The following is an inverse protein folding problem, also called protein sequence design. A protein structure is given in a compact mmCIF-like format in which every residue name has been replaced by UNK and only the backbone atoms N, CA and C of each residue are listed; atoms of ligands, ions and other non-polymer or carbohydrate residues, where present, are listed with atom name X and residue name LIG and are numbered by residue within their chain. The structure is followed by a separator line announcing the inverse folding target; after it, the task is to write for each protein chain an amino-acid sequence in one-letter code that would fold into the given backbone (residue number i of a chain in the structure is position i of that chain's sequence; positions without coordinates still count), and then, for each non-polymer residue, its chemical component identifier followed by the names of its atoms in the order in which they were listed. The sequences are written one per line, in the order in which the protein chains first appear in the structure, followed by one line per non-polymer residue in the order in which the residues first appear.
data_IF_414079417761
#
_entry.id   IF_414079417761
#
_cell.length_a   1.000
_cell.length_b   1.000
_cell.length_c   1.000
_cell.angle_alpha   90.00
_cell.angle_beta   90.00
_cell.angle_gamma   90.00
#
_symmetry.space_group_name_H-M   'P 1'
#
loop_
_entity.id
_entity.type
_entity.pdbx_description
1 polymer ?
#
# COMPACT_ATOMS: atom_id res chain seq x y z
N UNK A 1 -18.11 -20.19 6.43
CA UNK A 1 -17.18 -20.51 5.48
C UNK A 1 -17.62 -21.55 3.81
N UNK A 2 -18.72 -22.57 4.13
CA UNK A 2 -18.86 -22.91 3.09
C UNK A 2 -19.32 -22.43 1.47
N UNK A 3 -19.74 -21.18 1.84
CA UNK A 3 -19.91 -20.56 0.50
C UNK A 3 -19.42 -19.99 -0.11
N UNK A 4 -18.32 -19.02 0.43
CA UNK A 4 -17.00 -18.84 -0.32
C UNK A 4 -16.26 -20.28 -0.91
N UNK A 5 -15.91 -21.10 -0.70
CA UNK A 5 -15.67 -22.25 -1.49
C UNK A 5 -16.31 -22.35 -2.75
N UNK A 6 -17.72 -22.82 -2.91
CA UNK A 6 -18.60 -22.79 -4.05
C UNK A 6 -18.53 -21.90 -5.00
N UNK A 7 -18.26 -20.70 -4.83
CA UNK A 7 -18.68 -19.25 -5.73
C UNK A 7 -16.65 -19.74 -6.33
N UNK A 8 -15.76 -20.09 -6.35
CA UNK A 8 -14.61 -19.92 -5.96
C UNK A 8 -14.16 -21.01 -7.57
N UNK A 9 -15.28 -22.28 -7.52
CA UNK A 9 -14.92 -23.47 -8.72
C UNK A 9 -15.24 -23.06 -9.81
N UNK A 10 -16.69 -22.00 -9.90
CA UNK A 10 -17.24 -21.32 -10.91
C UNK A 10 -16.46 -19.89 -11.53
N UNK A 11 -15.80 -19.50 -10.57
CA UNK A 11 -15.39 -18.25 -10.89
C UNK A 11 -13.60 -18.19 -11.79
N UNK A 12 -13.46 -17.54 -12.86
CA UNK A 12 -12.94 -16.89 -13.66
C UNK A 12 -10.95 -16.85 -13.00
N UNK A 13 -11.25 -16.41 -11.88
CA UNK A 13 -10.41 -15.58 -11.43
C UNK A 13 -10.66 -15.20 -9.79
N UNK A 14 -10.05 -15.08 -9.32
CA UNK A 14 -9.73 -14.50 -7.59
C UNK A 14 -8.91 -13.27 -7.37
N UNK A 15 -9.49 -12.14 -7.25
CA UNK A 15 -8.57 -10.62 -7.08
C UNK A 15 -9.17 -11.17 -5.31
N UNK A 16 -8.19 -10.59 -4.35
CA UNK A 16 -8.08 -10.46 -2.67
C UNK A 16 -7.34 -9.05 -2.67
N UNK A 17 -8.26 -8.47 -1.92
CA UNK A 17 -8.20 -6.81 -1.69
C UNK A 17 -9.01 -6.56 -0.02
N UNK A 18 -9.04 -7.89 0.41
CA UNK A 18 -9.37 -7.95 1.26
C UNK A 18 -8.30 -7.77 2.69
N UNK A 19 -8.02 -8.61 3.24
CA UNK A 19 -7.13 -8.38 4.60
C UNK A 19 -6.09 -9.38 4.21
N UNK A 20 -4.48 -8.54 3.90
CA UNK A 20 -3.30 -8.97 3.59
C UNK A 20 -2.49 -9.91 4.68
N UNK A 21 -3.14 -9.64 5.98
CA UNK A 21 -2.79 -9.93 6.82
C UNK A 21 -3.57 -11.79 7.24
N UNK A 22 -4.55 -11.77 6.69
CA UNK A 22 -5.38 -13.11 6.47
C UNK A 22 -5.27 -14.34 5.74
N UNK A 23 -3.90 -14.87 7.13
CA UNK A 23 -3.66 -16.43 6.31
C UNK A 23 -4.45 -17.48 5.91
N UNK A 24 -5.73 -17.31 6.96
CA UNK A 24 -6.65 -18.42 7.12
C UNK A 24 -7.72 -18.39 5.68
N UNK A 25 -7.96 -17.12 5.15
CA UNK A 25 -8.44 -16.47 3.95
C UNK A 25 -8.01 -17.27 2.98
N UNK A 26 -6.38 -17.08 2.99
CA UNK A 26 -5.24 -17.40 1.64
C UNK A 26 -5.72 -19.24 1.80
N UNK A 27 -5.10 -19.34 2.53
CA UNK A 27 -4.98 -21.18 2.45
C UNK A 27 -6.40 -21.59 2.43
N UNK A 28 -7.69 -20.83 2.49
CA UNK A 28 -9.11 -21.25 2.40
C UNK A 28 -9.48 -21.15 0.64
N UNK A 29 -8.56 -20.33 -0.10
CA UNK A 29 -8.66 -20.11 -1.00
C UNK A 29 -7.71 -20.71 -2.33
N UNK A 30 -7.02 -20.53 -1.79
CA UNK A 30 -5.72 -21.62 -2.98
C UNK A 30 -6.18 -23.22 -3.23
N UNK A 31 -6.44 -23.78 -2.55
CA UNK A 31 -6.68 -24.97 -2.98
C UNK A 31 -7.89 -25.10 -3.74
N UNK A 32 -8.56 -24.31 -4.10
CA UNK A 32 -9.82 -24.15 -4.97
C UNK A 32 -9.50 -23.98 -6.61
N UNK A 33 -8.30 -23.43 -6.43
CA UNK A 33 -7.20 -22.99 -8.07
C UNK A 33 -5.98 -23.73 -8.25
N UNK A 34 -5.64 -24.69 -7.35
CA UNK A 34 -4.53 -26.03 -7.74
C UNK A 34 -5.14 -26.62 -8.90
N UNK A 35 -3.82 -26.63 -10.21
CA UNK A 35 -4.19 -27.06 -11.24
C UNK A 35 -5.09 -26.31 -12.20
N UNK A 36 -5.74 -25.52 -12.31
CA UNK A 36 -6.91 -25.10 -12.50
C UNK A 36 -6.37 -23.52 -13.55
N UNK A 37 -4.99 -23.26 -13.74
CA UNK A 37 -4.44 -22.39 -14.52
C UNK A 37 -5.34 -20.72 -14.03
N UNK A 38 -6.11 -21.18 -13.36
CA UNK A 38 -6.38 -19.30 -12.87
C UNK A 38 -6.00 -18.72 -12.33
N UNK A 39 -6.19 -17.65 -12.35
CA UNK A 39 -5.53 -16.29 -11.77
C UNK A 39 -6.35 -16.15 -9.98
N UNK A 40 -5.21 -16.31 -9.36
CA UNK A 40 -4.97 -15.45 -8.11
C UNK A 40 -4.43 -14.21 -7.79
N UNK A 41 -5.17 -13.10 -8.11
CA UNK A 41 -4.18 -11.91 -7.79
C UNK A 41 -4.62 -11.50 -5.88
N UNK A 42 -3.49 -10.92 -5.56
CA UNK A 42 -3.42 -11.14 -4.11
C UNK A 42 -2.95 -9.66 -4.03
N UNK A 43 -3.54 -8.66 -3.02
CA UNK A 43 -3.00 -7.59 -2.36
C UNK A 43 -2.21 -7.33 -1.12
N UNK A 44 -0.68 -7.55 -1.27
CA UNK A 44 0.39 -7.56 -0.21
C UNK A 44 0.36 -6.17 0.53
N UNK A 45 1.35 -5.30 0.78
CA UNK A 45 1.85 -3.98 0.87
C UNK A 45 3.26 -3.81 1.27
N UNK A 46 3.14 -2.52 0.45
CA UNK A 46 5.35 -2.04 0.72
C UNK A 46 5.78 -1.98 2.65
N UNK A 47 4.64 -1.86 3.64
CA UNK A 47 5.53 -1.76 4.65
C UNK A 47 5.88 -3.39 4.87
N UNK A 48 6.25 -4.12 4.25
CA UNK A 48 6.92 -5.78 3.98
C UNK A 48 8.51 -4.89 4.25
N UNK A 49 8.56 -3.88 3.59
CA UNK A 49 10.50 -3.23 3.54
C UNK A 49 10.38 -2.39 4.15
N UNK A 50 9.39 -1.77 5.41
CA UNK A 50 9.62 -1.03 6.87
C UNK A 50 10.50 -1.06 7.51
N UNK A 51 11.34 -0.19 7.90
CA UNK A 51 12.59 -0.16 8.49
C UNK A 51 12.84 0.61 10.12
N UNK A 52 11.17 0.89 10.69
CA UNK A 52 11.41 1.76 12.02
C UNK A 52 11.94 2.68 12.85
N UNK A 53 12.26 3.65 11.36
CA UNK A 53 13.55 4.86 11.48
C UNK A 53 12.91 5.77 12.25
N UNK A 54 11.74 5.46 12.98
CA UNK A 54 11.09 6.64 14.13
C UNK A 54 10.88 8.00 13.35
N UNK A 55 10.79 8.39 12.10
CA UNK A 55 11.27 9.42 11.16
C UNK A 55 12.48 10.01 10.66
N UNK A 56 13.43 9.29 10.82
CA UNK A 56 14.26 9.59 10.02
C UNK A 56 14.40 9.12 8.53
N UNK A 57 15.39 9.50 8.04
CA UNK A 57 15.44 9.42 6.29
C UNK A 57 16.02 8.22 6.38
N UNK A 58 15.83 7.27 5.52
CA UNK A 58 15.88 5.85 5.09
C UNK A 58 16.77 6.07 3.48
N UNK A 59 17.77 5.76 2.98
CA UNK A 59 18.36 5.58 1.49
C UNK A 59 17.90 4.26 0.95
N UNK A 60 17.48 3.40 1.33
CA UNK A 60 17.75 1.81 0.95
C UNK A 60 16.38 1.95 0.12
N UNK A 61 16.07 1.57 -1.25
CA UNK A 61 15.13 1.55 -2.25
C UNK A 61 15.32 0.28 -2.70
N UNK A 62 13.82 -0.42 -2.76
CA UNK A 62 13.60 -1.71 -3.28
C UNK A 62 12.47 -2.11 -4.48
N UNK A 63 13.01 -2.89 -5.15
CA UNK A 63 12.78 -3.42 -6.48
C UNK A 63 12.01 -4.37 -6.55
N UNK A 64 11.20 -4.66 -7.95
CA UNK A 64 10.07 -6.10 -7.58
C UNK A 64 11.04 -7.26 -7.20
N UNK A 65 12.45 -7.29 -7.69
CA UNK A 65 13.10 -8.93 -7.61
C UNK A 65 14.28 -9.00 -6.41
N UNK A 66 14.26 -7.08 -5.90
CA UNK A 66 14.72 -7.11 -4.65
C UNK A 66 14.75 -8.10 -3.15
N UNK A 67 15.33 -8.97 -3.20
CA UNK A 67 14.82 -9.62 -1.31
C UNK A 67 14.60 -9.24 -0.63
N UNK A 68 13.04 -9.54 -0.13
CA UNK A 68 12.82 -8.87 1.42
C UNK A 68 13.06 -9.96 2.32
N UNK A 69 13.70 -8.95 3.39
CA UNK A 69 13.69 -9.66 4.79
C UNK A 69 13.31 -8.90 5.47
N UNK A 70 12.15 -9.30 6.00
CA UNK A 70 11.29 -8.35 6.78
C UNK A 70 11.65 -8.49 8.52
N UNK A 71 11.02 -7.55 8.64
CA UNK A 71 10.97 -7.09 10.50
C UNK A 71 10.49 -7.98 11.06
N UNK A 72 10.14 -8.69 12.37
CA UNK A 72 9.31 -9.64 12.85
C UNK A 72 8.30 -9.26 12.89
N UNK A 73 7.69 -7.93 12.78
CA UNK A 73 6.57 -7.52 12.87
C UNK A 73 5.68 -7.73 11.08
N UNK A 74 6.95 -8.01 10.13
CA UNK A 74 5.82 -7.94 9.04
C UNK A 74 6.49 -9.60 8.36
N UNK A 75 6.80 -10.27 9.11
CA UNK A 75 7.37 -11.55 8.79
C UNK A 75 6.34 -12.60 8.28
N UNK A 76 5.11 -12.57 9.00
CA UNK A 76 3.71 -13.35 8.57
C UNK A 76 3.50 -12.72 7.35
N UNK A 77 3.42 -11.53 6.70
CA UNK A 77 2.75 -10.79 5.90
C UNK A 77 3.42 -11.33 4.39
N UNK A 78 4.76 -11.35 5.16
CA UNK A 78 6.08 -11.62 4.16
C UNK A 78 5.42 -13.46 3.62
N UNK A 79 5.64 -14.49 4.22
CA UNK A 79 5.18 -15.73 4.62
C UNK A 79 4.13 -15.79 3.61
N UNK A 80 3.17 -15.18 4.26
CA UNK A 80 1.36 -14.99 3.06
C UNK A 80 1.97 -15.14 1.63
N UNK A 81 2.91 -14.16 1.29
CA UNK A 81 3.30 -13.73 0.07
C UNK A 81 3.86 -14.91 -0.64
N UNK A 82 4.78 -15.65 -0.09
CA UNK A 82 5.40 -16.44 -0.28
C UNK A 82 4.90 -17.55 -0.65
N UNK A 83 4.29 -18.07 0.02
CA UNK A 83 2.90 -19.38 0.06
C UNK A 83 2.02 -18.98 -1.53
N UNK A 84 1.65 -17.69 -1.69
CA UNK A 84 0.75 -17.22 -2.66
C UNK A 84 1.43 -17.72 -3.85
N UNK A 85 3.24 -16.96 -3.94
CA UNK A 85 3.78 -17.23 -4.96
C UNK A 85 4.51 -18.35 -5.79
N UNK A 86 4.39 -19.45 -4.46
CA UNK A 86 4.96 -20.73 -4.33
C UNK A 86 3.94 -21.50 -5.33
N UNK A 87 2.85 -21.14 -4.70
CA UNK A 87 0.81 -22.04 -5.38
C UNK A 87 1.47 -21.85 -7.07
N UNK A 88 1.97 -21.33 -7.50
CA UNK A 88 2.37 -21.40 -9.29
C UNK A 88 2.91 -22.51 -9.52
N UNK A 89 4.00 -23.41 -8.74
CA UNK A 89 4.58 -24.63 -8.81
C UNK A 89 2.93 -25.85 -9.09
N UNK A 90 1.60 -25.50 -8.38
CA UNK A 90 0.90 -26.21 -8.55
C UNK A 90 -0.52 -25.52 -9.53
N UNK A 91 0.22 -25.39 -10.09
CA UNK A 91 -0.45 -24.43 -11.81
C UNK A 91 -1.89 -23.78 -10.92
N UNK A 92 -1.64 -23.10 -10.01
CA UNK A 92 -2.43 -21.28 -9.80
C UNK A 92 -1.86 -20.37 -10.55
N UNK A 93 -2.21 -19.50 -11.22
CA UNK A 93 -1.95 -18.12 -11.52
C UNK A 93 -1.56 -17.00 -10.51
N UNK A 94 -0.78 -17.54 -9.49
CA UNK A 94 -0.53 -16.73 -8.56
C UNK A 94 0.49 -15.26 -8.65
N UNK A 95 -0.26 -14.21 -8.77
CA UNK A 95 0.06 -12.84 -8.45
C UNK A 95 -0.02 -12.08 -7.56
N UNK A 96 1.38 -11.40 -7.21
CA UNK A 96 1.35 -10.18 -5.71
C UNK A 96 1.24 -8.90 -6.53
N UNK A 97 0.13 -7.84 -5.80
CA UNK A 97 0.48 -6.68 -5.91
C UNK A 97 0.63 -5.79 -4.89
N UNK A 98 1.63 -5.20 -5.04
CA UNK A 98 1.90 -5.09 -3.45
C UNK A 98 2.23 -3.18 -3.59
N UNK A 99 1.18 -2.43 -3.20
CA UNK A 99 0.87 -1.06 -3.40
C UNK A 99 1.55 -0.67 -2.12
N UNK A 100 2.12 0.57 -2.58
CA UNK A 100 2.68 1.20 -1.59
C UNK A 100 1.12 2.45 -0.65
N UNK A 101 1.39 3.78 -0.52
CA UNK A 101 0.46 4.34 -0.28
C UNK A 101 -0.26 5.03 -0.92
N UNK A 102 -1.42 4.37 -0.58
CA UNK A 102 -2.63 4.52 -1.24
C UNK A 102 -3.41 5.34 -1.26
N UNK A 103 -3.42 7.10 -1.96
CA UNK A 103 -4.41 7.74 -2.09
C UNK A 103 -5.44 8.48 -3.52
N UNK A 104 -5.95 9.30 -3.22
CA UNK A 104 -6.82 9.42 -4.05
C UNK A 104 -7.86 9.31 -3.61
N UNK A 105 -9.75 9.20 -3.77
CA UNK A 105 -10.62 9.10 -3.87
C UNK A 105 -11.50 7.93 -4.40
N UNK A 106 -11.23 6.77 -4.21
CA UNK A 106 -12.25 5.43 -4.62
C UNK A 106 -13.93 5.72 -5.13
N UNK A 107 -14.02 4.89 -6.10
CA UNK A 107 -15.63 4.88 -6.67
C UNK A 107 -16.35 3.72 -6.16
N UNK A 108 -16.09 3.32 -5.10
CA UNK A 108 -16.78 2.28 -4.39
C UNK A 108 -17.52 2.49 -3.42
N UNK A 109 -17.92 1.77 -2.22
CA UNK A 109 -18.60 2.26 -0.77
C UNK A 109 -17.79 2.52 0.37
N UNK A 110 -16.40 2.50 -0.08
CA UNK A 110 -15.17 3.06 0.98
C UNK A 110 -14.61 3.99 0.01
N UNK A 111 -14.85 4.91 -0.23
CA UNK A 111 -13.99 5.70 -1.15
C UNK A 111 -12.88 6.57 -0.73
N UNK A 112 -12.56 6.97 0.63
CA UNK A 112 -11.69 7.21 1.31
C UNK A 112 -10.31 6.56 1.25
N UNK A 113 -9.25 6.98 1.38
CA UNK A 113 -7.66 6.20 1.73
C UNK A 113 -8.22 6.52 3.31
N UNK A 114 -7.17 5.71 3.92
CA UNK A 114 -6.79 5.28 5.03
C UNK A 114 -5.64 6.94 5.88
N UNK A 115 -4.62 6.70 5.57
CA UNK A 115 -3.29 7.66 5.90
C UNK A 115 -3.53 9.15 5.42
N UNK A 116 -3.87 9.21 4.69
CA UNK A 116 -4.21 10.74 4.25
C UNK A 116 -5.36 11.54 5.08
N UNK A 117 -6.29 11.12 5.57
CA UNK A 117 -7.63 11.66 6.00
C UNK A 117 -7.19 11.27 7.30
N UNK A 118 -6.23 10.42 8.22
CA UNK A 118 -6.19 10.21 9.37
C UNK A 118 -4.95 11.81 9.99
N UNK A 119 -3.66 11.94 8.91
CA UNK A 119 -3.01 13.12 8.97
C UNK A 119 -3.91 14.49 8.70
N UNK A 120 -4.90 14.27 8.26
CA UNK A 120 -5.47 15.76 8.06
C UNK A 120 -6.40 15.97 9.28
N UNK A 121 -7.05 14.67 10.09
CA UNK A 121 -8.05 14.94 11.17
C UNK A 121 -7.08 15.63 12.33
N UNK A 122 -5.56 14.71 12.01
CA UNK A 122 -4.55 15.38 13.24
C UNK A 122 -4.07 17.23 13.02
N UNK A 123 -4.05 16.90 11.75
CA UNK A 123 -4.09 18.29 11.55
C UNK A 123 -4.62 19.41 11.92
N UNK A 124 -6.19 19.34 11.62
CA UNK A 124 -7.00 19.75 12.30
C UNK A 124 -6.99 19.57 13.72
N UNK A 125 -7.25 19.07 14.77
CA UNK A 125 -6.92 18.70 15.71
C UNK A 125 -5.65 19.67 16.67
N UNK A 126 -4.79 19.59 16.03
CA UNK A 126 -3.86 20.73 16.58
C UNK A 126 -3.16 21.74 16.01
N UNK A 127 -3.54 22.24 14.71
CA UNK A 127 -3.49 23.52 14.28
C UNK A 127 -1.99 23.16 13.55
N UNK A 128 -2.01 22.39 13.12
CA UNK A 128 -0.38 22.43 11.93
C UNK A 128 -0.60 20.42 11.93
N UNK A 129 0.06 20.38 10.71
CA UNK A 129 0.54 18.91 10.01
C UNK A 129 1.66 18.56 10.91
N UNK A 130 1.33 17.34 11.45
CA UNK A 130 2.01 16.52 12.36
C UNK A 130 2.51 14.96 11.67
N UNK A 131 4.16 15.25 12.17
CA UNK A 131 4.81 13.98 11.82
C UNK A 131 5.31 13.11 12.71
N UNK A 132 6.01 12.02 12.20
CA UNK A 132 6.96 11.08 13.71
C UNK A 132 8.63 11.76 13.63
N UNK A 133 8.89 12.17 14.69
CA UNK A 133 10.17 12.73 14.55
C UNK A 133 10.90 13.46 14.13
N UNK A 134 11.58 13.55 12.84
CA UNK A 134 11.90 14.13 11.57
C UNK A 134 10.75 14.74 10.53
N UNK A 135 10.19 13.73 10.41
CA UNK A 135 9.22 13.59 9.38
C UNK A 135 9.94 13.14 8.37
N UNK A 136 11.50 12.95 8.22
CA UNK A 136 12.19 12.94 7.34
C UNK A 136 12.09 10.94 6.61
N UNK A 137 11.45 10.37 7.15
CA UNK A 137 11.21 9.17 6.45
C UNK A 137 10.23 9.19 5.39
N UNK A 138 10.48 8.04 4.53
CA UNK A 138 10.15 8.49 2.86
C UNK A 138 8.99 7.41 2.84
N UNK A 139 8.16 7.54 2.32
CA UNK A 139 7.26 6.50 1.57
C UNK A 139 6.29 6.90 0.10
N UNK A 140 6.84 5.77 -0.54
CA UNK A 140 6.62 5.38 -2.02
C UNK A 140 4.35 5.92 -1.39
N UNK A 141 3.82 6.07 -3.09
CA UNK A 141 2.66 6.54 -3.34
C UNK A 141 2.68 5.75 -4.66
N UNK A 142 0.80 5.44 -4.08
CA UNK A 142 0.25 5.58 -5.76
C UNK A 142 -1.29 5.70 -5.59
N UNK A 143 -1.47 6.95 -6.66
CA UNK A 143 -2.99 7.02 -7.01
C UNK A 143 -3.61 5.68 -7.33
N UNK A 144 -4.99 5.87 -6.44
CA UNK A 144 -6.11 4.46 -6.69
C UNK A 144 -6.44 4.63 -8.43
N UNK A 145 -6.56 5.30 -8.61
CA UNK A 145 -7.08 5.41 -10.72
C UNK A 145 -5.86 4.82 -11.18
N UNK A 146 -4.55 5.07 -10.68
CA UNK A 146 -3.41 4.23 -11.24
C UNK A 146 -3.28 2.91 -10.93
N UNK A 147 -3.71 2.47 -9.61
CA UNK A 147 -3.50 1.42 -9.05
C UNK A 147 -4.60 0.38 -9.71
N UNK A 148 -5.88 0.97 -9.64
CA UNK A 148 -6.83 0.00 -10.28
C UNK A 148 -6.44 -0.79 -11.91
N UNK A 149 -6.10 -0.05 -12.65
CA UNK A 149 -5.71 -0.77 -14.19
C UNK A 149 -4.44 -1.51 -14.26
N UNK A 150 -3.70 -1.29 -13.12
CA UNK A 150 -2.50 -2.23 -12.84
C UNK A 150 -3.51 -3.39 -12.33
N UNK A 151 -3.80 -3.75 -11.44
CA UNK A 151 -4.63 -5.06 -11.17
C UNK A 151 -5.79 -5.98 -12.45
N UNK A 152 -6.03 -4.94 -13.45
CA UNK A 152 -6.82 -5.57 -14.74
C UNK A 152 -5.67 -5.98 -15.24
N UNK A 153 -4.35 -5.03 -15.70
CA UNK A 153 -3.14 -5.79 -16.62
C UNK A 153 -2.63 -6.95 -15.57
N UNK A 154 -2.16 -7.18 -14.07
CA UNK A 154 -2.17 -8.30 -13.51
C UNK A 154 -3.21 -9.10 -13.73
N UNK A 155 -4.42 -9.13 -14.00
CA UNK A 155 -5.30 -10.50 -14.21
C UNK A 155 -5.06 -10.61 -15.74
N UNK A 156 -4.53 -9.68 -16.44
CA UNK A 156 -4.81 -10.64 -18.00
C UNK A 156 -3.31 -10.90 -18.54
N UNK A 157 -2.30 -10.22 -17.68
CA UNK A 157 -1.06 -10.25 -18.20
C UNK A 157 0.18 -10.79 -17.37
N UNK A 158 -0.26 -11.04 -15.94
CA UNK A 158 1.08 -11.87 -15.35
C UNK A 158 1.29 -13.08 -15.41
N UNK A 159 2.35 -13.10 -15.71
CA UNK A 159 2.94 -14.70 -15.05
C UNK A 159 2.56 -15.24 -13.89
N UNK A 160 2.41 -16.58 -14.16
CA UNK A 160 2.10 -16.99 -12.76
C UNK A 160 3.61 -17.10 -11.69
N UNK A 161 3.73 -16.89 -10.31
CA UNK A 161 4.22 -16.49 -9.24
C UNK A 161 5.27 -15.41 -9.64
N UNK A 162 4.06 -14.12 -10.03
CA UNK A 162 4.32 -12.47 -10.09
C UNK A 162 4.34 -11.64 -9.35
N UNK A 163 5.33 -11.13 -8.38
CA UNK A 163 5.33 -10.44 -7.70
C UNK A 163 5.46 -8.53 -8.42
N UNK A 164 4.69 -7.53 -8.30
CA UNK A 164 4.63 -5.80 -8.65
C UNK A 164 4.62 -5.09 -7.29
N UNK A 165 5.28 -4.46 -7.26
CA UNK A 165 5.28 -3.49 -6.72
C UNK A 165 4.12 -2.01 -7.31
N UNK A 166 3.35 -1.29 -6.73
CA UNK A 166 3.04 -0.17 -7.37
C UNK A 166 3.02 1.19 -6.77
N UNK A 167 3.96 1.93 -7.28
CA UNK A 167 3.94 3.29 -7.04
C UNK A 167 4.13 4.18 -7.84
N UNK A 168 3.87 5.88 -7.83
CA UNK A 168 4.21 6.41 -8.66
C UNK A 168 4.32 7.80 -7.95
N UNK A 169 5.95 7.60 -7.46
CA UNK A 169 6.18 8.86 -6.71
C UNK A 169 6.43 8.47 -4.92
N UNK A 170 7.23 9.54 -4.45
CA UNK A 170 7.45 9.34 -2.99
C UNK A 170 7.30 10.67 -2.92
N UNK A 171 7.24 10.84 -0.92
CA UNK A 171 6.99 11.78 -0.41
C UNK A 171 7.65 11.42 1.03
N UNK A 172 8.39 12.38 1.92
CA UNK A 172 8.81 12.40 2.98
C UNK A 172 7.14 12.86 4.23
N UNK A 173 6.79 12.49 5.43
CA UNK A 173 6.14 12.41 5.97
C UNK A 173 5.79 13.93 6.13
N UNK A 174 6.98 15.18 6.18
CA UNK A 174 6.73 15.94 6.34
C UNK A 174 6.49 17.15 5.74
N UNK A 175 7.08 16.85 3.89
CA UNK A 175 6.11 17.47 2.67
C UNK A 175 4.59 16.75 2.95
N UNK A 176 4.34 15.65 2.93
CA UNK A 176 2.45 15.38 3.48
C UNK A 176 2.09 16.45 4.53
N UNK A 177 2.68 16.39 5.86
CA UNK A 177 2.17 17.26 6.62
C UNK A 177 2.40 18.74 6.50
N UNK A 178 3.41 19.29 5.49
CA UNK A 178 3.27 20.80 5.55
C UNK A 178 2.30 20.97 4.08
N UNK A 179 1.54 20.66 3.23
CA UNK A 179 1.02 20.11 2.17
C UNK A 179 -0.49 20.15 2.73
N UNK A 180 -0.48 19.28 3.76
CA UNK A 180 -1.69 19.18 4.42
C UNK A 180 -2.14 20.40 5.22
N UNK A 181 -1.18 20.97 5.74
CA UNK A 181 -0.84 22.27 6.66
C UNK A 181 -1.45 23.26 5.83
N UNK A 182 -0.66 23.31 4.60
CA UNK A 182 -1.55 24.65 3.55
C UNK A 182 -2.85 24.61 3.03
N UNK A 183 -3.27 23.30 2.97
CA UNK A 183 -5.04 23.26 2.17
C UNK A 183 -5.69 23.24 3.60
N UNK A 184 -5.61 23.07 5.08
CA UNK A 184 -5.75 23.61 5.96
C UNK A 184 -6.09 25.43 6.20
N UNK A 185 -4.97 25.78 5.40
CA UNK A 185 -4.98 27.21 5.89
C UNK A 185 -4.19 27.85 6.71
N UNK A 186 -3.19 26.70 7.60
CA UNK A 186 -2.12 27.04 8.11
C UNK A 186 -1.24 27.18 7.71
N UNK A 187 -0.48 27.49 6.60
CA UNK A 187 0.21 28.35 6.60
C UNK A 187 2.01 27.44 6.42
N UNK A 188 1.47 26.09 6.48
CA UNK A 188 2.26 25.17 5.97
C UNK A 188 3.21 24.49 7.03
N UNK A 189 2.76 24.93 8.63
CA UNK A 189 3.25 24.99 9.45
C UNK A 189 3.30 23.40 10.02
N UNK A 190 4.39 22.76 9.90
CA UNK A 190 4.95 21.52 11.12
C UNK A 190 5.56 21.14 11.89
N UNK A 191 4.86 20.37 13.05
CA UNK A 191 5.29 19.80 14.26
C UNK A 191 5.32 18.57 14.02
N UNK A 192 6.90 18.27 15.27
CA UNK A 192 7.15 16.79 15.62
C UNK A 192 6.26 16.38 16.57
N UNK A 193 5.61 14.68 16.35
CA UNK A 193 5.33 13.77 17.33
C UNK A 193 6.28 12.95 17.92
N UNK A 194 6.51 12.60 19.14
CA UNK A 194 6.94 11.61 19.72
C UNK A 194 6.56 10.34 18.92
N UNK A 195 7.31 9.15 18.88
CA UNK A 195 6.60 7.83 18.09
C UNK A 195 5.61 7.21 19.44
N UNK A 196 6.13 7.52 20.98
CA UNK A 196 4.94 7.46 21.47
C UNK A 196 3.20 7.91 21.54
N UNK A 197 3.36 8.88 21.05
CA UNK A 197 1.80 9.78 21.07
C UNK A 197 1.18 9.53 19.41
N UNK A 198 2.54 8.98 18.28
CA UNK A 198 2.21 7.84 17.31
C UNK A 198 1.37 7.04 17.28
N UNK A 199 1.75 6.27 18.84
CA UNK A 199 1.45 4.69 19.10
C UNK A 199 -0.34 4.75 19.45
N UNK A 200 -0.28 6.24 20.16
CA UNK A 200 -1.67 6.37 20.78
C UNK A 200 -2.51 7.09 20.11
N UNK A 201 -2.43 7.45 18.96
CA UNK A 201 -3.07 7.78 18.18
C UNK A 201 -3.65 7.07 17.14
N UNK A 202 -2.35 6.40 16.59
CA UNK A 202 -2.24 5.42 15.03
C UNK A 202 -2.86 3.99 15.62
N UNK A 203 -2.41 3.25 17.02
CA UNK A 203 -1.61 2.42 17.31
C UNK A 203 -0.31 1.65 17.10
N UNK A 204 0.40 0.81 17.57
CA UNK A 204 1.48 0.34 17.34
C UNK A 204 2.40 0.34 15.92
N UNK A 205 1.29 -0.90 15.33
CA UNK A 205 1.63 -1.04 13.82
C UNK A 205 1.82 -0.31 12.77
N UNK A 206 0.49 0.86 12.98
CA UNK A 206 0.42 2.16 12.57
C UNK A 206 1.81 3.23 12.49
N UNK A 207 1.82 3.32 13.53
CA UNK A 207 3.27 4.46 14.01
C UNK A 207 4.66 3.84 13.74
N UNK A 208 4.90 2.23 13.92
CA UNK A 208 6.26 1.61 13.22
C UNK A 208 6.23 1.53 11.97
N UNK A 209 5.60 1.06 11.34
CA UNK A 209 5.79 0.23 10.07
C UNK A 209 4.90 1.13 8.86
N UNK A 210 4.38 2.19 9.12
CA UNK A 210 3.92 3.25 8.02
C UNK A 210 4.35 4.39 8.70
N UNK A 211 3.65 5.73 9.55
CA UNK A 211 3.75 6.95 9.86
C UNK A 211 5.08 7.17 10.17
N UNK A 212 5.84 5.95 10.96
CA UNK A 212 7.74 6.46 11.51
C UNK A 212 8.70 5.90 10.78
N UNK A 213 7.90 5.23 9.55
CA UNK A 213 9.03 4.35 8.67
C UNK A 213 8.81 4.89 7.72
N UNK A 214 10.16 3.88 6.86
CA UNK A 214 10.77 4.43 5.75
C UNK A 214 10.15 3.06 5.01
N UNK A 215 9.46 3.34 3.60
CA UNK A 215 8.98 2.33 2.65
C UNK A 215 9.23 2.64 1.05
N UNK A 216 10.39 2.61 0.23
CA UNK A 216 10.84 3.02 -1.07
C UNK A 216 11.03 1.81 -1.96
N UNK A 217 10.25 2.24 -2.28
CA UNK A 217 10.16 1.32 -3.98
C UNK A 217 10.04 1.67 -5.22
N UNK A 218 10.28 0.78 -5.90
CA UNK A 218 10.01 1.09 -7.32
C UNK A 218 9.39 -0.20 -8.42
N UNK A 219 8.78 0.54 -8.80
CA UNK A 219 7.26 -0.75 -9.73
C UNK A 219 8.31 -0.58 -11.23
N UNK A 220 9.64 -1.46 -11.04
CA UNK A 220 10.19 -1.34 -12.53
C UNK A 220 9.52 -2.54 -13.38
N UNK A 221 9.16 -3.88 -12.61
CA UNK A 221 8.67 -4.91 -13.34
C UNK A 221 6.75 -4.52 -14.08
N UNK A 222 6.09 -3.86 -13.15
CA UNK A 222 4.65 -3.67 -13.71
C UNK A 222 5.06 -2.60 -14.85
N UNK A 223 5.79 -1.43 -15.25
CA UNK A 223 5.83 -0.82 -16.05
C UNK A 223 6.40 -1.40 -17.31
N UNK A 224 7.44 -2.65 -16.92
CA UNK A 224 8.11 -2.89 -18.09
C UNK A 224 7.25 -4.64 -18.71
N UNK A 225 7.36 -4.70 -17.87
CA UNK A 225 6.25 -6.27 -17.95
C UNK A 225 5.11 -5.98 -18.38
N UNK A 226 3.59 -5.39 -18.21
CA UNK A 226 2.65 -5.23 -18.18
C UNK A 226 2.09 -3.78 -18.67
N UNK A 227 2.93 -3.23 -19.22
CA UNK A 227 2.50 -2.18 -19.67
C UNK A 227 2.52 -0.76 -18.67
N UNK A 228 2.38 -0.95 -17.46
CA UNK A 228 1.62 -0.38 -16.78
C UNK A 228 2.46 0.99 -17.39
N UNK A 229 1.34 2.18 -16.75
CA UNK A 229 1.63 3.36 -17.27
C UNK A 229 0.69 4.62 -16.21
N UNK A 230 1.57 4.90 -15.03
CA UNK A 230 0.81 5.88 -14.04
C UNK A 230 0.55 7.30 -14.50
N UNK A 231 -0.48 7.86 -14.59
CA UNK A 231 -1.06 9.06 -15.28
C UNK A 231 -2.12 10.01 -13.97
N UNK A 232 -1.92 9.94 -12.86
CA UNK A 232 -2.82 10.43 -12.01
C UNK A 232 -1.48 11.73 -11.48
N UNK A 233 -2.13 12.38 -10.93
CA UNK A 233 -1.84 13.63 -9.86
C UNK A 233 -1.15 13.43 -8.93
N UNK A 234 0.09 13.95 -8.20
CA UNK A 234 0.58 13.58 -6.95
C UNK A 234 0.47 14.22 -6.07
N UNK A 235 0.52 12.66 -4.76
CA UNK A 235 -0.04 13.01 -3.85
C UNK A 235 0.04 14.51 -3.20
N UNK A 236 0.56 15.59 -3.15
CA UNK A 236 0.70 16.46 -2.70
C UNK A 236 -0.39 17.29 -3.56
N UNK A 237 -0.15 17.54 -4.88
CA UNK A 237 -1.30 18.10 -5.68
C UNK A 237 -2.67 17.50 -5.36
N UNK A 238 -3.25 16.33 -4.97
CA UNK A 238 -4.04 15.72 -4.42
C UNK A 238 -4.44 15.96 -3.41
N UNK A 239 -3.65 16.20 -2.08
CA UNK A 239 -3.47 17.04 -0.95
C UNK A 239 -4.26 18.52 -0.87
N UNK A 240 -3.49 19.31 -2.11
CA UNK A 240 -3.73 20.72 -2.32
C UNK A 240 -4.80 21.27 -2.90
N UNK A 241 -5.38 20.69 -3.99
CA UNK A 241 -6.15 21.31 -5.12
C UNK A 241 -6.73 20.08 -5.71
N UNK A 242 -6.91 18.64 -4.92
CA UNK A 242 -7.33 17.32 -5.61
C UNK A 242 -8.32 17.24 -5.10
N UNK A 243 -8.67 15.98 -4.58
CA UNK A 243 -10.06 15.34 -4.09
C UNK A 243 -9.83 15.44 -2.36
N UNK A 244 -8.72 15.91 -1.53
CA UNK A 244 -8.37 16.22 -0.30
C UNK A 244 -8.64 18.01 0.11
N UNK A 245 -8.56 18.48 -1.28
CA UNK A 245 -8.86 20.22 -1.25
C UNK A 245 -10.31 20.48 -0.17
N UNK A 246 -10.37 21.36 0.32
CA UNK A 246 -12.08 21.83 1.09
C UNK A 246 -12.62 22.40 0.07
N UNK A 247 -13.73 22.09 -0.44
CA UNK A 247 -14.22 22.69 -1.10
C UNK A 247 -14.80 23.76 -0.47
N UNK A 248 -13.82 24.90 -1.02
CA UNK A 248 -14.83 26.66 -0.45
C UNK A 248 -16.52 26.43 -0.70
#
# INVERSE_FOLDING_TARGET
MRRCSRNRREADAVINTANSDDRGAVEAMLPALVGSGKAFVHTSGSSIVGDMAAGERGEKIYQDDTPVQPLPGKAARVAIDRLILDSARNGVRSVIVCPTMIYGRGHGVHAESVQVPRLIALARKHGAGRHVGRGENIWSNVHIDDLVPLYLLALEKAPAGSFFYAENGENSYREIAAAISRMLGLGGRTEPMTLKDAVAEFGETAAQFSYGSNSRVRAVRARRELGWAPKAGTLVNEIERGCYAEKN
#
